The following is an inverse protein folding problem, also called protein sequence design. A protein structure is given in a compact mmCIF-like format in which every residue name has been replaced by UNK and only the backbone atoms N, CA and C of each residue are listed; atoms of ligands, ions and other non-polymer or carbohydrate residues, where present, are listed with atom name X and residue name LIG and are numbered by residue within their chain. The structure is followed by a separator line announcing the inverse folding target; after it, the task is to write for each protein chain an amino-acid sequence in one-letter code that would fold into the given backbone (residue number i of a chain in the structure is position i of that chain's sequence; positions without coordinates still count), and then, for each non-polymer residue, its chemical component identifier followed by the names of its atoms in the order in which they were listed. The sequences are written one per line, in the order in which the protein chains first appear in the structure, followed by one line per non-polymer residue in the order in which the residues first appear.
data_IF_408789380201
#
_entry.id   IF_408789380201
#
_cell.length_a   1.000
_cell.length_b   1.000
_cell.length_c   1.000
_cell.angle_alpha   90.00
_cell.angle_beta   90.00
_cell.angle_gamma   90.00
#
_symmetry.space_group_name_H-M   'P 1'
#
loop_
_entity.id
_entity.type
_entity.pdbx_description
1 polymer ?
#
# COMPACT_ATOMS: atom_id res chain seq x y z
N UNK A 1 3.65 0.63 14.53
CA UNK A 1 2.64 -0.02 14.24
C UNK A 1 3.01 -1.41 14.29
N UNK A 2 2.96 -2.05 15.28
CA UNK A 2 3.18 -3.19 15.98
C UNK A 2 2.65 -4.66 15.23
N UNK A 3 2.97 -4.68 13.96
CA UNK A 3 2.67 -5.94 12.94
C UNK A 3 1.34 -5.53 13.12
N UNK A 4 1.32 -4.90 12.68
CA UNK A 4 -0.49 -4.40 12.10
C UNK A 4 -0.81 -4.23 10.61
N UNK A 5 0.19 -3.95 10.10
CA UNK A 5 0.28 -3.47 8.86
C UNK A 5 1.69 -3.93 7.97
N UNK A 6 1.70 -5.08 7.01
CA UNK A 6 2.58 -4.80 6.24
C UNK A 6 3.09 -4.01 5.09
N UNK A 7 4.06 -3.68 4.50
CA UNK A 7 4.63 -2.99 3.92
C UNK A 7 5.41 -3.80 2.82
N UNK A 8 5.11 -4.12 1.24
CA UNK A 8 6.01 -4.63 0.68
C UNK A 8 6.26 -3.22 -0.79
N UNK A 9 7.41 -3.36 -1.61
CA UNK A 9 7.51 -3.03 -3.00
C UNK A 9 8.68 -3.38 -3.47
N UNK A 10 8.32 -3.39 -4.68
CA UNK A 10 9.15 -3.88 -5.82
C UNK A 10 9.80 -2.78 -6.78
N UNK A 11 11.03 -2.75 -6.86
CA UNK A 11 11.42 -1.39 -8.19
C UNK A 11 11.33 -2.06 -9.51
N UNK A 12 11.36 -0.72 -10.70
CA UNK A 12 11.71 -1.14 -12.10
C UNK A 12 12.38 -2.64 -12.10
N UNK A 13 13.49 -2.01 -11.99
CA UNK A 13 14.73 -2.99 -12.63
C UNK A 13 14.26 -4.02 -12.23
N UNK A 14 13.58 -4.57 -11.05
CA UNK A 14 13.23 -5.64 -10.46
C UNK A 14 12.36 -6.24 -11.04
N UNK A 15 11.16 -5.78 -11.88
CA UNK A 15 10.05 -5.85 -12.26
C UNK A 15 10.37 -6.21 -13.88
N UNK A 16 11.29 -5.64 -14.59
CA UNK A 16 11.32 -6.07 -16.07
C UNK A 16 12.90 -7.00 -15.98
N UNK A 17 13.30 -7.41 -14.76
CA UNK A 17 14.43 -8.71 -14.61
C UNK A 17 13.40 -9.84 -14.82
N UNK A 18 12.07 -10.24 -13.93
CA UNK A 18 11.72 -11.07 -13.61
C UNK A 18 10.40 -11.38 -14.29
N UNK A 19 10.53 -10.29 -15.77
CA UNK A 19 8.75 -9.70 -16.22
C UNK A 19 7.49 -9.49 -15.60
N UNK A 20 7.76 -9.16 -14.20
CA UNK A 20 6.71 -9.16 -13.40
C UNK A 20 5.96 -7.96 -13.96
N UNK A 21 4.46 -8.10 -14.43
CA UNK A 21 3.73 -7.08 -14.73
C UNK A 21 2.77 -7.15 -13.22
N UNK A 22 2.02 -5.70 -13.59
CA UNK A 22 1.10 -4.88 -12.01
C UNK A 22 -0.05 -6.31 -11.70
N UNK A 23 -0.66 -7.03 -12.92
CA UNK A 23 -1.46 -7.62 -12.50
C UNK A 23 -1.26 -8.92 -11.49
N UNK A 24 0.11 -9.44 -11.37
CA UNK A 24 0.46 -9.99 -10.62
C UNK A 24 0.91 -9.66 -9.28
N UNK A 25 1.23 -8.54 -9.17
CA UNK A 25 1.55 -7.79 -8.17
C UNK A 25 -0.13 -7.78 -6.65
N UNK A 26 -1.30 -7.65 -7.25
CA UNK A 26 -2.52 -7.51 -7.28
C UNK A 26 -2.55 -8.89 -6.03
N UNK A 27 -2.63 -9.94 -6.70
CA UNK A 27 -2.60 -11.23 -6.09
C UNK A 27 -1.69 -11.21 -4.59
N UNK A 28 -0.27 -10.67 -4.96
CA UNK A 28 0.51 -10.59 -3.56
C UNK A 28 0.30 -9.90 -2.79
N UNK A 29 -0.66 -8.75 -2.86
CA UNK A 29 -1.13 -7.90 -2.19
C UNK A 29 -2.36 -8.41 -1.42
N UNK A 30 -3.23 -8.97 -2.08
CA UNK A 30 -4.42 -9.82 -1.23
C UNK A 30 -4.08 -10.86 -0.52
N UNK A 31 -2.70 -11.72 -0.88
CA UNK A 31 -2.28 -12.79 -0.19
C UNK A 31 -1.46 -12.62 1.51
N UNK A 32 -0.96 -11.23 1.43
CA UNK A 32 -0.21 -10.43 2.63
C UNK A 32 -1.65 -9.62 3.70
N UNK A 33 -2.89 -9.50 2.89
CA UNK A 33 -3.86 -9.23 3.89
C UNK A 33 -4.56 -10.05 4.56
N UNK A 34 -4.46 -11.81 4.18
CA UNK A 34 -4.66 -12.66 4.84
C UNK A 34 -3.71 -13.33 6.05
N UNK A 35 -2.86 -12.54 6.07
CA UNK A 35 -1.70 -13.07 7.07
C UNK A 35 -2.38 -12.67 8.53
N UNK A 36 -2.36 -13.94 9.68
CA UNK A 36 -2.75 -13.82 10.67
C UNK A 36 -2.25 -12.04 11.48
N UNK A 37 -3.15 -11.48 11.85
CA UNK A 37 -3.00 -10.70 12.86
C UNK A 37 -2.41 -9.13 12.22
N UNK A 38 -2.89 -9.18 10.51
CA UNK A 38 -2.28 -7.97 9.85
C UNK A 38 -3.78 -7.77 9.43
N UNK A 39 -3.67 -6.02 10.01
CA UNK A 39 -5.04 -5.33 9.59
C UNK A 39 -4.86 -4.75 8.44
N UNK A 40 -3.47 -4.12 8.00
CA UNK A 40 -3.55 -3.72 6.26
C UNK A 40 -2.33 -4.19 5.61
N UNK A 41 -2.41 -4.26 4.54
CA UNK A 41 -1.14 -4.46 3.80
C UNK A 41 -1.01 -3.39 2.30
N UNK A 42 0.13 -3.12 2.53
CA UNK A 42 0.11 -2.43 1.24
C UNK A 42 1.39 -2.82 0.38
N UNK A 43 1.52 -2.55 -0.88
CA UNK A 43 1.88 -2.95 -1.97
C UNK A 43 2.70 -1.52 -2.83
N UNK A 44 3.54 -1.14 -2.72
CA UNK A 44 3.90 -0.58 -4.00
C UNK A 44 4.54 -1.13 -4.89
N UNK A 45 4.57 -0.56 -6.23
CA UNK A 45 5.77 -0.84 -7.28
C UNK A 45 5.83 0.39 -8.46
N UNK A 46 7.48 0.22 -8.89
CA UNK A 46 7.76 1.37 -8.97
C UNK A 46 7.46 1.75 -10.41
N UNK A 47 6.80 2.44 -11.07
CA UNK A 47 6.08 2.82 -12.76
C UNK A 47 7.39 3.35 -13.35
N UNK A 48 8.41 4.75 -12.62
CA UNK A 48 8.92 5.61 -13.20
C UNK A 48 9.53 6.16 -12.12
N UNK A 49 10.83 6.86 -12.68
CA UNK A 49 11.92 7.29 -11.41
C UNK A 49 11.12 8.00 -10.34
N UNK A 50 11.16 7.74 -9.08
CA UNK A 50 10.78 8.61 -8.01
C UNK A 50 9.36 8.38 -8.16
N UNK A 51 8.56 7.30 -8.83
CA UNK A 51 6.85 7.49 -8.72
C UNK A 51 6.69 5.73 -8.55
N UNK A 52 5.68 5.94 -7.73
CA UNK A 52 4.77 4.45 -6.66
C UNK A 52 3.43 4.48 -7.34
N UNK A 53 3.03 3.31 -7.62
CA UNK A 53 2.15 2.92 -7.71
C UNK A 53 1.44 2.55 -6.39
N UNK A 54 0.53 2.30 -5.79
CA UNK A 54 -0.05 1.75 -4.28
C UNK A 54 -1.09 1.30 -4.26
N UNK A 55 -0.86 -0.22 -3.70
CA UNK A 55 -2.12 -0.73 -4.08
C UNK A 55 -2.27 -0.94 -1.67
N UNK A 56 -3.69 -0.72 -1.51
CA UNK A 56 -3.99 -0.53 -0.65
C UNK A 56 -5.07 -2.24 0.06
N UNK A 57 -4.58 -2.30 1.42
CA UNK A 57 -5.60 -3.57 1.51
C UNK A 57 -6.05 -3.62 3.32
N UNK A 58 -7.61 -3.71 3.31
CA UNK A 58 -7.36 -3.19 4.88
C UNK A 58 -8.31 -4.67 5.10
N UNK A 59 -8.26 -4.93 6.22
CA UNK A 59 -9.23 -6.33 6.99
C UNK A 59 -10.42 -5.29 7.68
N UNK A 60 -10.50 -4.21 7.90
CA UNK A 60 -11.86 -3.62 8.50
C UNK A 60 -11.40 -2.08 9.59
N UNK A 61 -10.30 -2.28 10.34
CA UNK A 61 -10.04 -0.92 10.87
C UNK A 61 -9.81 0.33 10.33
N UNK A 62 -8.80 0.09 8.94
CA UNK A 62 -8.03 0.94 8.41
C UNK A 62 -9.18 1.48 6.66
N UNK A 63 -9.26 2.60 6.86
CA UNK A 63 -10.22 3.06 5.65
C UNK A 63 -9.19 2.92 4.83
N UNK A 64 -8.96 2.48 3.96
CA UNK A 64 -7.93 2.76 2.86
C UNK A 64 -8.07 3.78 1.82
N UNK A 65 -9.65 3.68 1.36
CA UNK A 65 -10.23 4.64 0.14
C UNK A 65 -9.82 5.85 0.85
N UNK A 66 -10.17 6.29 2.21
CA UNK A 66 -9.61 7.63 2.79
C UNK A 66 -8.53 8.01 2.54
N UNK A 67 -7.68 7.40 2.52
CA UNK A 67 -5.50 6.97 2.75
C UNK A 67 -5.65 7.35 0.96
N UNK A 68 -6.32 6.67 0.50
CA UNK A 68 -5.85 6.50 -0.92
C UNK A 68 -6.48 8.16 -1.47
N UNK A 69 -7.55 8.55 -1.06
CA UNK A 69 -8.24 10.04 -1.47
C UNK A 69 -6.92 10.76 -1.35
N UNK A 70 -6.82 11.07 -0.07
CA UNK A 70 -5.69 11.84 0.43
C UNK A 70 -4.43 12.14 -0.38
N UNK A 71 -3.95 11.36 -1.14
CA UNK A 71 -2.77 10.81 -2.53
C UNK A 71 -3.53 11.04 -3.69
N UNK A 72 -4.49 11.69 -3.62
CA UNK A 72 -5.34 12.03 -5.29
C UNK A 72 -5.70 10.28 -5.99
N UNK A 73 -6.00 9.69 -5.23
CA UNK A 73 -6.73 7.69 -5.87
C UNK A 73 -7.61 7.63 -5.08
N UNK A 74 -8.12 6.44 -5.22
CA UNK A 74 -9.16 6.22 -4.21
C UNK A 74 -9.49 4.37 -4.51
N UNK A 75 -11.09 4.21 -4.74
CA UNK A 75 -11.43 3.01 -4.14
C UNK A 75 -12.29 2.72 -2.95
N UNK A 76 -12.45 1.51 -2.44
CA UNK A 76 -13.17 0.95 -1.53
C UNK A 76 -12.65 1.26 -0.26
N UNK A 77 -13.48 1.15 0.94
CA UNK A 77 -12.93 1.05 2.41
C UNK A 77 -12.00 0.00 2.24
N UNK A 78 -12.27 -1.07 2.17
CA UNK A 78 -11.06 -2.62 2.38
C UNK A 78 -9.93 -2.68 1.15
N UNK A 79 -10.38 -2.06 -0.31
CA UNK A 79 -9.68 -1.88 -1.50
C UNK A 79 -9.22 -0.63 -2.33
N UNK A 80 -8.07 -0.02 -2.34
CA UNK A 80 -7.84 0.81 -2.51
C UNK A 80 -6.11 1.32 -3.11
N UNK A 81 -5.68 2.52 -4.37
CA UNK A 81 -5.09 2.69 -4.96
C UNK A 81 -4.75 4.15 -4.90
N UNK A 82 -3.54 4.28 -5.12
CA UNK A 82 -3.24 5.62 -5.46
C UNK A 82 -1.52 6.02 -6.05
N UNK A 83 -1.34 6.88 -6.51
CA UNK A 83 -0.14 7.29 -7.29
C UNK A 83 0.89 8.17 -6.36
N UNK A 84 1.78 7.50 -6.03
CA UNK A 84 2.79 9.02 -5.39
C UNK A 84 4.18 9.06 -5.90
N UNK A 85 4.54 10.11 -5.26
CA UNK A 85 5.78 10.70 -5.71
C UNK A 85 6.78 10.41 -4.86
N UNK A 86 8.23 10.27 -5.32
CA UNK A 86 8.77 10.46 -4.31
C UNK A 86 9.96 8.61 -4.31
N UNK A 87 10.95 8.90 -3.44
CA UNK A 87 11.27 7.27 -2.95
C UNK A 87 10.08 6.04 -1.78
N UNK A 88 10.80 5.57 -1.89
CA UNK A 88 10.03 3.88 -1.62
C UNK A 88 9.85 4.16 0.09
N UNK A 89 10.84 5.18 0.83
CA UNK A 89 11.10 5.81 2.47
C UNK A 89 9.95 6.87 2.61
N UNK A 90 9.77 7.79 1.47
CA UNK A 90 9.10 8.58 1.37
C UNK A 90 7.85 8.59 1.11
N UNK A 91 7.63 7.49 0.34
CA UNK A 91 6.00 6.93 0.22
C UNK A 91 5.34 6.25 1.54
N UNK A 92 6.30 5.36 2.35
CA UNK A 92 5.42 4.43 3.11
C UNK A 92 6.14 5.40 4.26
N UNK A 93 6.74 6.60 4.42
CA UNK A 93 6.62 7.63 5.58
C UNK A 93 5.28 8.27 5.75
N UNK A 94 4.86 8.30 4.46
CA UNK A 94 3.38 9.31 4.56
C UNK A 94 1.98 8.42 4.18
N UNK A 95 2.50 7.29 3.77
CA UNK A 95 1.18 6.33 4.19
C UNK A 95 1.19 5.81 5.69
N UNK A 96 2.04 5.53 6.27
CA UNK A 96 2.09 4.90 7.89
C UNK A 96 1.61 6.20 8.80
N UNK A 97 1.79 7.58 8.05
CA UNK A 97 1.68 8.68 9.45
C UNK A 97 -0.03 8.81 9.20
N UNK A 98 -0.15 8.27 7.67
CA UNK A 98 -2.18 8.64 7.56
C UNK A 98 -2.67 7.11 8.01
N UNK A 99 -2.32 5.99 8.43
CA UNK A 99 -2.43 4.93 8.67
C UNK A 99 -2.53 5.14 10.24
N UNK A 100 -1.70 5.59 10.93
CA UNK A 100 -1.53 5.96 12.18
C UNK A 100 -2.82 6.74 13.12
N UNK A 101 -2.82 7.48 12.21
CA UNK A 101 -3.87 8.60 12.61
C UNK A 101 -5.29 7.95 12.83
N UNK A 102 -5.65 7.59 12.10
CA UNK A 102 -6.83 6.19 11.66
C UNK A 102 -6.61 5.22 12.68
N UNK A 103 -5.82 4.53 13.13
CA UNK A 103 -5.45 3.92 14.07
C UNK A 103 -5.67 4.29 15.98
N UNK A 104 -4.85 5.76 16.02
CA UNK A 104 -4.96 6.46 17.31
C UNK A 104 -6.82 6.75 17.27
N UNK A 105 -7.33 7.22 16.44
CA UNK A 105 -8.66 7.73 16.65
C UNK A 105 -9.81 6.59 17.17
N UNK A 106 -9.47 4.89 16.49
CA UNK A 106 -10.04 3.80 16.49
C UNK A 106 -10.12 3.18 18.51
N UNK A 107 -9.28 3.82 18.24
CA UNK A 107 -8.74 3.49 20.17
C UNK A 107 -9.54 4.25 21.02
#
# INVERSE_FOLDING_TARGET
MDGRCIFSSIDLKTMEFYKVVPKDLDGIVSQLRITKGVECAIFLYQTKTLEYKVSLRSNGKVDVAAIASYFGGGGHVRAAGCTMQGTVHDCVNNLSEQIEKQLIKAE
#
